data_IF_659701184943
#
_entry.id   IF_659701184943
#
_cell.length_a   1.000
_cell.length_b   1.000
_cell.length_c   1.000
_cell.angle_alpha   90.00
_cell.angle_beta   90.00
_cell.angle_gamma   90.00
#
_symmetry.space_group_name_H-M   'P 1'
#
loop_
_entity.id
_entity.type
_entity.pdbx_description
1 polymer ?
#
# COMPACT_ATOMS: atom_id res chain seq x y z
N UNK A 1 19.25 13.23 -30.33
CA UNK A 1 18.20 12.33 -29.97
C UNK A 1 18.07 12.63 -28.49
N UNK A 2 17.15 13.52 -28.66
CA UNK A 2 16.40 13.92 -27.30
C UNK A 2 15.27 12.87 -26.60
N UNK A 3 15.37 12.51 -25.57
CA UNK A 3 14.24 11.55 -24.57
C UNK A 3 13.09 12.47 -24.59
N UNK A 4 11.77 11.55 -24.62
CA UNK A 4 10.80 12.25 -24.39
C UNK A 4 10.37 12.96 -23.18
N UNK A 5 9.81 14.21 -23.18
CA UNK A 5 10.02 14.88 -21.94
C UNK A 5 8.10 14.45 -21.39
N UNK A 6 8.51 13.48 -20.43
CA UNK A 6 7.91 13.35 -19.07
C UNK A 6 7.02 14.29 -18.68
N UNK A 7 6.13 14.52 -18.72
CA UNK A 7 5.66 16.17 -17.97
C UNK A 7 5.61 15.51 -16.77
N UNK A 8 6.28 15.62 -15.53
CA UNK A 8 6.09 15.04 -14.35
C UNK A 8 4.97 16.19 -13.48
N UNK A 9 3.93 15.66 -13.70
CA UNK A 9 3.01 16.24 -12.47
C UNK A 9 3.14 15.96 -11.17
N UNK A 10 3.96 16.84 -10.43
CA UNK A 10 4.58 17.16 -9.01
C UNK A 10 3.09 17.25 -8.46
N UNK A 11 2.78 15.54 -8.35
CA UNK A 11 1.25 15.42 -7.10
C UNK A 11 2.53 15.50 -5.49
N UNK A 12 2.67 16.24 -4.94
CA UNK A 12 2.91 16.02 -3.26
C UNK A 12 1.78 14.91 -2.78
N UNK A 13 2.15 14.12 -2.90
CA UNK A 13 0.88 12.92 -2.15
C UNK A 13 1.24 13.08 -0.83
N UNK A 14 0.69 14.43 0.28
CA UNK A 14 0.31 14.34 1.71
C UNK A 14 -0.75 13.35 1.89
N UNK A 15 -0.39 12.27 2.34
CA UNK A 15 -1.11 10.96 2.87
C UNK A 15 -1.62 11.62 4.13
N UNK A 16 -2.96 12.19 3.35
CA UNK A 16 -4.03 12.65 4.50
C UNK A 16 -4.32 11.64 5.03
N UNK A 17 -4.75 10.38 6.04
CA UNK A 17 -5.10 9.27 6.34
C UNK A 17 -6.61 9.78 6.55
N UNK A 18 -7.63 9.49 5.57
CA UNK A 18 -9.12 9.80 6.46
C UNK A 18 -9.33 8.00 7.10
N UNK A 19 -9.94 8.34 8.02
CA UNK A 19 -9.91 6.68 9.06
C UNK A 19 -11.43 6.79 9.11
N UNK A 20 -12.01 6.59 7.60
CA UNK A 20 -13.67 6.30 7.77
C UNK A 20 -14.02 5.69 6.19
N UNK A 21 -13.57 4.72 5.66
CA UNK A 21 -14.18 3.95 4.39
C UNK A 21 -13.77 2.61 4.47
N UNK A 22 -15.30 2.08 4.41
CA UNK A 22 -15.30 0.09 4.48
C UNK A 22 -15.17 -0.74 5.34
N UNK A 23 -16.00 -1.22 6.28
CA UNK A 23 -16.32 -2.54 6.60
C UNK A 23 -17.84 -2.44 7.06
N UNK A 24 -18.79 -2.04 6.18
CA UNK A 24 -19.66 -3.05 6.18
C UNK A 24 -20.04 -4.26 5.98
N UNK A 25 -19.82 -5.10 6.66
CA UNK A 25 -20.12 -6.95 7.02
C UNK A 25 -19.41 -7.42 7.90
N UNK A 26 -20.26 -7.78 9.09
CA UNK A 26 -20.92 -8.85 8.72
C UNK A 26 -21.58 -8.63 10.24
N UNK A 27 -22.67 -8.43 10.17
CA UNK A 27 -23.80 -8.69 11.16
C UNK A 27 -23.99 -10.06 11.39
N UNK A 28 -23.97 -10.78 12.26
CA UNK A 28 -24.81 -12.21 12.76
C UNK A 28 -24.84 -13.06 12.29
N UNK A 29 -24.62 -14.00 12.77
CA UNK A 29 -25.22 -15.12 13.58
C UNK A 29 -24.41 -15.33 14.74
N UNK A 30 -24.11 -15.09 16.26
CA UNK A 30 -23.94 -15.67 17.19
C UNK A 30 -25.30 -16.14 18.09
N UNK A 31 -26.33 -16.17 17.29
CA UNK A 31 -27.65 -16.63 18.08
C UNK A 31 -28.05 -18.07 17.70
N UNK A 32 -26.98 -18.85 17.08
CA UNK A 32 -27.34 -19.93 17.38
C UNK A 32 -26.63 -21.19 18.42
N UNK A 33 -26.30 -20.99 19.76
CA UNK A 33 -25.17 -21.68 20.27
C UNK A 33 -26.37 -22.02 22.07
N UNK A 34 -27.18 -21.35 22.29
CA UNK A 34 -27.95 -21.41 23.61
C UNK A 34 -28.94 -22.49 23.17
N UNK A 35 -29.07 -23.63 22.67
CA UNK A 35 -30.28 -24.66 23.26
C UNK A 35 -29.51 -25.94 23.75
N UNK A 36 -28.67 -25.97 24.47
CA UNK A 36 -28.32 -26.75 25.13
C UNK A 36 -27.54 -27.26 26.80
N UNK A 37 -27.56 -25.91 27.28
CA UNK A 37 -26.79 -26.24 28.51
C UNK A 37 -28.34 -25.92 29.83
N UNK A 38 -28.80 -26.66 30.24
CA UNK A 38 -29.27 -26.94 31.36
C UNK A 38 -28.73 -26.17 32.49
N UNK A 39 -27.98 -25.16 32.52
CA UNK A 39 -26.94 -24.96 33.60
C UNK A 39 -27.71 -24.24 34.71
N UNK A 40 -27.27 -24.72 35.84
CA UNK A 40 -28.46 -24.90 37.48
C UNK A 40 -27.95 -23.01 38.19
N UNK A 41 -28.84 -22.21 38.40
CA UNK A 41 -29.14 -21.59 38.95
C UNK A 41 -27.78 -20.99 39.80
N UNK A 42 -27.18 -19.52 39.08
CA UNK A 42 -26.64 -17.93 40.18
C UNK A 42 -25.60 -17.98 39.60
N UNK A 43 -24.93 -17.55 38.31
CA UNK A 43 -23.95 -16.51 37.97
C UNK A 43 -24.90 -15.25 38.40
N UNK A 44 -24.43 -14.12 39.41
CA UNK A 44 -25.24 -12.51 39.38
C UNK A 44 -24.78 -12.08 38.26
N UNK A 45 -26.18 -11.55 37.93
CA UNK A 45 -26.08 -10.62 36.53
C UNK A 45 -24.94 -9.96 36.41
N UNK A 46 -24.15 -9.62 37.08
CA UNK A 46 -23.24 -8.58 37.27
C UNK A 46 -21.89 -9.20 36.93
N UNK A 47 -21.96 -10.49 37.13
CA UNK A 47 -20.66 -11.49 36.83
C UNK A 47 -20.54 -11.54 35.30
N UNK A 48 -21.74 -11.95 34.47
CA UNK A 48 -22.18 -11.92 33.44
C UNK A 48 -21.61 -10.54 32.48
N UNK A 49 -22.11 -9.22 32.94
CA UNK A 49 -22.07 -8.52 32.45
C UNK A 49 -19.85 -7.75 32.28
N UNK A 50 -19.62 -8.22 33.70
CA UNK A 50 -18.36 -7.86 33.67
C UNK A 50 -17.42 -9.10 32.73
N UNK A 51 -17.89 -10.29 32.61
CA UNK A 51 -17.06 -11.41 31.49
C UNK A 51 -17.00 -10.84 30.08
N UNK A 52 -18.52 -10.18 29.90
CA UNK A 52 -18.66 -9.57 28.49
C UNK A 52 -18.04 -8.23 28.54
N UNK A 53 -17.57 -7.47 28.92
CA UNK A 53 -17.21 -6.00 29.40
C UNK A 53 -15.47 -6.47 29.27
N UNK A 54 -15.01 -7.33 29.63
CA UNK A 54 -13.40 -7.58 29.73
C UNK A 54 -13.26 -8.35 28.11
N UNK A 55 -14.28 -9.29 27.90
CA UNK A 55 -14.15 -10.18 26.59
C UNK A 55 -13.92 -9.05 25.14
N UNK A 56 -14.59 -7.58 25.65
CA UNK A 56 -14.60 -6.46 24.61
C UNK A 56 -13.47 -5.27 24.88
N UNK A 57 -13.23 -5.35 26.19
CA UNK A 57 -11.53 -4.43 26.26
C UNK A 57 -10.16 -5.36 25.55
N UNK A 58 -10.46 -6.68 25.61
CA UNK A 58 -9.00 -7.66 25.07
C UNK A 58 -9.49 -7.60 23.58
N UNK A 59 -10.37 -7.27 23.16
CA UNK A 59 -10.27 -7.21 21.53
C UNK A 59 -9.91 -5.81 20.55
N UNK A 60 -9.27 -4.68 21.74
CA UNK A 60 -9.51 -3.79 21.27
C UNK A 60 -7.28 -3.34 20.64
N UNK A 61 -6.89 -4.51 21.32
CA UNK A 61 -5.93 -4.17 21.20
C UNK A 61 -4.73 -4.97 20.62
N UNK A 62 -4.96 -5.23 19.30
CA UNK A 62 -3.72 -5.98 18.57
C UNK A 62 -3.51 -5.10 17.09
N UNK A 63 -2.90 -3.99 17.84
CA UNK A 63 -2.27 -3.36 16.74
C UNK A 63 -1.04 -4.50 16.35
N UNK A 64 -1.59 -4.53 14.33
CA UNK A 64 -0.76 -5.23 14.12
C UNK A 64 0.54 -4.92 13.61
N UNK A 65 1.80 -5.36 14.14
CA UNK A 65 3.10 -4.59 13.80
C UNK A 65 3.60 -5.05 12.24
N UNK A 66 3.16 -3.62 11.62
CA UNK A 66 3.72 -3.56 10.00
C UNK A 66 4.92 -4.07 9.70
N UNK A 67 5.28 -5.09 9.64
CA UNK A 67 6.66 -5.28 9.13
C UNK A 67 6.69 -4.93 7.52
N UNK A 68 7.81 -4.36 7.54
CA UNK A 68 8.36 -3.93 6.19
C UNK A 68 8.05 -5.03 4.64
N UNK A 69 7.27 -4.61 4.07
CA UNK A 69 7.00 -5.59 2.49
C UNK A 69 7.18 -4.64 1.17
N UNK A 70 8.19 -4.93 0.30
CA UNK A 70 7.80 -4.15 -1.11
C UNK A 70 8.67 -5.34 -1.61
N UNK A 71 7.54 -5.65 -2.47
CA UNK A 71 7.63 -6.96 -3.19
C UNK A 71 7.07 -6.59 -4.87
N UNK A 72 7.11 -7.34 -6.20
CA UNK A 72 6.95 -7.12 -7.72
C UNK A 72 5.18 -7.59 -7.51
N UNK A 73 4.74 -6.88 -8.02
CA UNK A 73 3.23 -6.96 -8.66
C UNK A 73 2.51 -6.64 -10.00
N UNK A 74 1.64 -7.45 -10.63
CA UNK A 74 1.60 -7.16 -11.61
C UNK A 74 0.82 -6.26 -12.18
N UNK A 75 0.90 -5.23 -12.74
CA UNK A 75 0.20 -4.11 -12.88
C UNK A 75 -0.96 -3.95 -14.56
N UNK A 76 -1.46 -3.06 -14.71
CA UNK A 76 -2.15 -3.28 -16.38
C UNK A 76 -1.95 -2.03 -16.48
N UNK A 77 -0.97 -1.35 -17.93
CA UNK A 77 -0.48 -0.08 -17.37
C UNK A 77 -1.27 0.61 -18.73
N UNK A 78 -2.15 1.76 -18.88
CA UNK A 78 -2.76 2.51 -20.27
C UNK A 78 -1.58 3.17 -20.99
N UNK A 79 -1.23 3.02 -21.74
CA UNK A 79 -0.40 3.82 -22.64
C UNK A 79 -0.91 4.56 -23.48
N UNK A 80 -1.02 6.01 -23.33
CA UNK A 80 -1.43 7.48 -24.07
C UNK A 80 -0.34 7.90 -24.87
N UNK A 81 0.22 7.65 -25.75
CA UNK A 81 0.66 8.46 -26.88
C UNK A 81 0.25 9.12 -27.77
N UNK A 82 0.59 10.82 -27.60
CA UNK A 82 -0.15 11.22 -28.55
C UNK A 82 0.34 11.23 -30.30
N UNK A 83 -0.88 10.90 -30.89
CA UNK A 83 -0.95 10.54 -32.35
C UNK A 83 -0.84 8.86 -32.70
N UNK A 84 -0.96 7.94 -31.27
CA UNK A 84 -0.84 7.04 -31.18
C UNK A 84 -2.08 6.38 -30.68
N UNK A 85 -2.53 4.87 -31.13
CA UNK A 85 -4.11 4.24 -30.44
C UNK A 85 -3.40 3.52 -29.03
N UNK A 86 -4.85 3.63 -28.14
CA UNK A 86 -4.09 3.64 -26.81
C UNK A 86 -4.02 2.02 -26.52
N UNK A 87 -2.83 2.11 -26.01
CA UNK A 87 -2.73 0.15 -25.75
C UNK A 87 -2.48 -0.37 -24.29
N UNK A 88 -3.28 -1.29 -23.58
CA UNK A 88 -3.30 -1.76 -22.65
C UNK A 88 -1.47 -2.83 -22.49
N UNK A 89 -0.64 -2.70 -21.59
CA UNK A 89 0.33 -2.76 -21.59
C UNK A 89 0.45 -4.04 -19.97
N UNK A 90 0.94 -5.22 -19.85
CA UNK A 90 1.06 -5.57 -18.79
C UNK A 90 2.69 -5.77 -18.03
N UNK A 91 2.50 -5.02 -17.18
CA UNK A 91 3.85 -4.69 -16.87
C UNK A 91 3.70 -5.01 -15.07
N UNK A 92 5.80 -5.57 -14.66
CA UNK A 92 5.50 -5.32 -13.16
C UNK A 92 5.83 -4.11 -12.24
N UNK A 93 5.27 -3.83 -11.70
CA UNK A 93 5.84 -2.62 -10.51
C UNK A 93 6.13 -2.85 -9.16
N UNK A 94 6.43 -1.85 -8.48
CA UNK A 94 6.68 -2.32 -7.11
C UNK A 94 5.77 -1.61 -6.21
N UNK A 95 5.80 -2.61 -5.32
CA UNK A 95 4.31 -2.04 -4.48
C UNK A 95 4.46 -2.47 -3.09
N UNK A 96 4.41 -1.40 -1.66
CA UNK A 96 4.69 -2.26 -0.96
C UNK A 96 4.67 -0.97 0.28
N UNK A 97 5.42 -1.00 1.81
CA UNK A 97 5.68 -0.07 2.37
C UNK A 97 7.08 -0.24 3.10
N UNK A 98 7.85 0.78 3.13
CA UNK A 98 8.65 0.72 3.88
C UNK A 98 9.22 1.79 5.17
N UNK A 99 10.04 1.32 5.90
CA UNK A 99 10.31 2.19 7.24
C UNK A 99 10.58 4.07 7.15
N UNK A 100 10.45 4.06 7.48
CA UNK A 100 10.57 5.68 7.98
C UNK A 100 11.07 6.37 9.13
N UNK A 101 12.00 7.09 9.77
CA UNK A 101 12.11 7.58 10.94
C UNK A 101 12.03 8.91 10.76
N UNK A 102 11.57 9.97 12.05
CA UNK A 102 11.75 11.45 12.23
C UNK A 102 12.64 11.44 13.39
N UNK A 103 13.42 12.51 13.29
CA UNK A 103 13.96 12.64 14.58
C UNK A 103 14.50 14.26 14.51
N UNK A 104 14.64 14.60 16.06
CA UNK A 104 15.02 16.23 16.28
C UNK A 104 16.51 16.10 16.36
N UNK A 105 17.59 16.85 15.70
CA UNK A 105 18.69 16.64 16.30
C UNK A 105 19.03 16.98 17.31
N UNK A 106 20.13 16.51 18.11
CA UNK A 106 20.28 16.14 19.74
C UNK A 106 21.32 17.91 19.32
N UNK A 107 21.97 18.34 18.68
CA UNK A 107 22.84 19.74 18.71
C UNK A 107 21.82 20.41 18.46
N UNK A 108 21.21 20.40 17.68
CA UNK A 108 20.05 21.90 16.70
C UNK A 108 18.55 21.01 17.01
N UNK A 109 18.21 21.35 18.21
CA UNK A 109 16.52 20.58 18.36
C UNK A 109 15.72 21.39 17.51
N UNK A 110 15.95 22.26 16.93
CA UNK A 110 15.47 22.80 16.09
C UNK A 110 15.25 22.53 14.62
N UNK A 111 15.76 21.79 14.42
CA UNK A 111 15.75 20.56 13.05
C UNK A 111 15.52 19.06 13.18
N UNK A 112 13.93 19.19 13.00
CA UNK A 112 13.82 17.77 12.51
C UNK A 112 14.42 17.09 11.04
N UNK A 113 14.61 15.85 11.47
CA UNK A 113 15.97 15.16 10.14
C UNK A 113 14.82 13.86 9.69
N UNK A 114 14.85 13.66 9.07
CA UNK A 114 14.09 11.88 8.19
C UNK A 114 14.86 11.18 7.88
N UNK A 115 15.13 10.36 7.92
CA UNK A 115 15.27 9.17 7.06
C UNK A 115 14.20 8.39 6.95
N UNK A 116 13.41 8.33 5.67
CA UNK A 116 12.85 7.44 5.44
C UNK A 116 13.45 6.48 3.68
N UNK A 117 12.78 5.20 4.22
CA UNK A 117 13.28 4.41 2.62
C UNK A 117 11.80 3.97 1.73
N UNK A 118 12.42 3.85 0.68
CA UNK A 118 11.50 4.18 -0.43
C UNK A 118 11.09 2.28 -1.01
N UNK A 119 10.43 1.93 -1.88
CA UNK A 119 9.78 0.61 -2.37
C UNK A 119 10.40 1.21 -3.84
N UNK A 120 11.67 0.27 -4.18
CA UNK A 120 11.83 0.59 -5.44
C UNK A 120 12.68 -0.49 -6.54
N UNK A 121 12.44 -0.77 -7.94
CA UNK A 121 12.74 -1.69 -8.72
C UNK A 121 14.04 -1.75 -8.60
N UNK A 122 14.85 -3.07 -7.77
CA UNK A 122 16.38 -2.91 -8.04
C UNK A 122 16.51 -3.52 -9.30
N UNK A 123 15.80 -4.40 -10.13
CA UNK A 123 15.99 -4.68 -11.19
C UNK A 123 14.90 -4.65 -12.30
N UNK A 124 15.54 -4.50 -13.54
CA UNK A 124 14.54 -4.02 -14.25
C UNK A 124 14.47 -4.58 -16.18
N UNK A 125 13.22 -5.79 -16.24
CA UNK A 125 13.46 -6.07 -17.43
C UNK A 125 12.96 -5.20 -18.57
N UNK A 126 13.79 -5.05 -19.88
CA UNK A 126 12.92 -3.75 -21.14
C UNK A 126 12.02 -4.94 -21.60
N UNK A 127 10.57 -4.25 -21.77
CA UNK A 127 9.54 -4.66 -22.63
C UNK A 127 9.70 -3.38 -23.70
N UNK A 128 10.01 -4.37 -24.92
CA UNK A 128 9.36 -3.42 -26.29
C UNK A 128 7.60 -3.64 -26.39
N UNK A 129 7.00 -2.48 -26.96
CA UNK A 129 5.84 -2.17 -27.06
C UNK A 129 5.49 -1.39 -28.71
N UNK A 130 5.07 -2.08 -29.37
CA UNK A 130 4.34 -1.77 -30.93
C UNK A 130 2.99 -1.02 -30.61
N UNK A 131 3.05 0.62 -30.59
CA UNK A 131 1.57 1.30 -30.58
C UNK A 131 1.78 1.51 -33.06
N UNK A 132 0.73 1.40 -32.48
CA UNK A 132 0.20 1.88 -34.24
C UNK A 132 -0.45 3.48 -33.86
N UNK A 133 0.50 4.34 -34.89
CA UNK A 133 0.10 5.70 -34.70
C UNK A 133 -0.24 6.12 -36.37
N UNK A 134 -0.46 7.19 -36.54
CA UNK A 134 -1.05 8.21 -37.28
C UNK A 134 -0.19 8.42 -38.60
N UNK A 135 1.24 8.61 -38.04
CA UNK A 135 2.38 8.67 -38.81
C UNK A 135 3.50 7.12 -38.91
N UNK A 136 2.31 6.02 -39.24
CA UNK A 136 3.07 4.69 -38.97
C UNK A 136 2.74 4.40 -37.42
N UNK A 137 3.66 3.01 -37.77
CA UNK A 137 4.31 2.04 -36.20
C UNK A 137 5.41 2.66 -36.03
N UNK A 138 5.29 2.58 -34.07
CA UNK A 138 6.38 3.45 -33.33
C UNK A 138 6.36 1.97 -32.05
N UNK A 139 7.73 1.85 -31.95
CA UNK A 139 8.20 1.11 -30.93
C UNK A 139 8.80 1.90 -29.79
N UNK A 140 8.01 1.65 -28.49
CA UNK A 140 8.64 1.85 -27.45
C UNK A 140 8.90 1.25 -26.15
N UNK A 141 9.66 1.18 -25.47
CA UNK A 141 10.49 0.11 -24.33
C UNK A 141 10.10 0.59 -23.17
N UNK A 142 9.22 -0.12 -22.38
CA UNK A 142 9.01 0.28 -21.19
C UNK A 142 9.50 -1.01 -20.30
N UNK A 143 10.24 -0.38 -18.89
CA UNK A 143 10.77 -0.99 -17.88
C UNK A 143 9.90 -1.85 -17.07
N UNK A 144 10.02 -3.08 -17.03
CA UNK A 144 9.17 -3.41 -15.92
C UNK A 144 9.64 -4.67 -14.86
N UNK A 145 9.35 -4.52 -13.42
CA UNK A 145 10.38 -5.11 -12.44
C UNK A 145 10.43 -6.06 -12.66
N UNK A 146 11.63 -6.42 -12.09
CA UNK A 146 12.12 -8.05 -11.88
C UNK A 146 12.22 -8.26 -10.02
N UNK A 147 13.02 -7.23 -9.58
CA UNK A 147 13.28 -7.36 -8.41
C UNK A 147 12.86 -5.65 -7.93
N UNK A 148 12.26 -5.98 -6.19
CA UNK A 148 11.64 -4.71 -5.20
C UNK A 148 12.23 -5.03 -4.06
N UNK A 149 13.25 -3.66 -3.59
CA UNK A 149 13.42 -3.45 -2.25
C UNK A 149 12.95 -2.11 -1.78
N UNK A 150 13.78 -1.96 -0.72
CA UNK A 150 13.84 -0.71 0.13
C UNK A 150 15.02 0.10 0.15
N UNK A 151 14.90 1.31 -0.24
CA UNK A 151 15.84 2.47 -0.37
C UNK A 151 15.96 3.42 -0.14
N UNK A 152 16.75 4.59 0.39
CA UNK A 152 16.72 6.09 1.20
C UNK A 152 16.20 6.65 -0.34
N UNK A 153 15.14 7.68 -0.13
CA UNK A 153 14.53 8.40 -0.83
C UNK A 153 15.45 9.39 -1.26
N UNK A 154 15.66 9.84 -2.84
CA UNK A 154 16.08 10.70 -3.01
C UNK A 154 17.73 10.90 -2.72
N UNK A 155 18.80 9.94 -3.27
CA UNK A 155 19.73 9.95 -3.29
C UNK A 155 20.35 9.67 -4.38
N UNK A 156 19.46 8.48 -4.82
CA UNK A 156 19.77 8.59 -6.56
C UNK A 156 19.05 9.23 -7.98
N UNK A 157 19.90 10.26 -8.20
CA UNK A 157 19.67 10.88 -9.64
C UNK A 157 20.22 10.28 -11.02
N UNK A 158 19.62 8.68 -11.38
CA UNK A 158 19.99 8.26 -12.29
C UNK A 158 19.68 9.45 -13.43
#
# INVERSE_FOLDING_TARGET
MEPPRQSATRQGSSAQSDPNSGQLSSIMPVLMLLSAFKCPRFLPQNVLFALICVSLFFSTGYCGTLKPSCRVVGHEELIDVAGCDLVVVKVNKCQGYCTSFSFFHPIDNNKLTMLAKCCRMTEVKKVSVNLTCKEGDREIVIPSAVGCSCFDCGVDRL
#
